data_IF_520254289938
#
_entry.id   IF_520254289938
#
_cell.length_a   1.000
_cell.length_b   1.000
_cell.length_c   1.000
_cell.angle_alpha   90.00
_cell.angle_beta   90.00
_cell.angle_gamma   90.00
#
_symmetry.space_group_name_H-M   'P 1'
#
loop_
_entity.id
_entity.type
_entity.pdbx_description
1 polymer ?
#
# COMPACT_ATOMS: atom_id res chain seq x y z
N UNK A 1 -26.27 10.03 3.94
CA UNK A 1 -25.26 9.58 2.63
C UNK A 1 -26.06 8.34 2.45
N UNK A 2 -26.38 8.10 1.04
CA UNK A 2 -26.72 6.90 0.89
C UNK A 2 -25.86 6.34 -0.21
N UNK A 3 -25.22 4.80 0.19
CA UNK A 3 -24.28 4.18 -0.83
C UNK A 3 -24.75 3.60 -1.85
N UNK A 4 -25.20 4.21 -3.07
CA UNK A 4 -26.13 3.37 -3.91
C UNK A 4 -24.88 2.36 -4.35
N UNK A 5 -23.52 2.73 -5.17
CA UNK A 5 -22.46 1.76 -5.68
C UNK A 5 -21.53 0.90 -4.46
N UNK A 6 -22.97 -0.27 -4.16
CA UNK A 6 -22.05 -0.45 -2.45
C UNK A 6 -21.14 -1.97 -3.02
N UNK A 7 -21.08 -2.22 -4.01
CA UNK A 7 -20.13 -3.23 -5.03
C UNK A 7 -18.72 -2.25 -5.35
N UNK A 8 -18.55 -1.38 -5.37
CA UNK A 8 -17.48 -0.45 -5.63
C UNK A 8 -17.27 -0.18 -4.24
N UNK A 9 -17.88 0.68 -2.84
CA UNK A 9 -17.22 0.49 -1.71
C UNK A 9 -16.86 -0.75 -1.29
N UNK A 10 -17.59 -1.88 -1.39
CA UNK A 10 -16.62 -2.92 -0.79
C UNK A 10 -15.22 -3.29 -1.38
N UNK A 11 -15.97 -2.56 -2.74
CA UNK A 11 -14.19 -3.33 -3.42
C UNK A 11 -12.83 -2.36 -2.92
N UNK A 12 -13.07 -0.65 -2.95
CA UNK A 12 -12.21 -0.12 -2.38
C UNK A 12 -11.62 -0.31 -0.74
N UNK A 13 -12.79 -0.87 -0.77
CA UNK A 13 -12.35 -0.82 0.82
C UNK A 13 -11.91 -2.25 1.31
N UNK A 14 -11.75 -3.31 0.37
CA UNK A 14 -11.29 -4.26 0.45
C UNK A 14 -9.97 -4.28 -0.10
N UNK A 15 -9.56 -3.46 -1.17
CA UNK A 15 -8.22 -2.73 -1.76
C UNK A 15 -7.27 -2.01 -1.06
N UNK A 16 -8.30 -1.38 0.23
CA UNK A 16 -7.54 -0.64 1.12
C UNK A 16 -7.34 -0.95 2.33
N UNK A 17 -7.38 -2.32 2.82
CA UNK A 17 -7.50 -3.28 3.83
C UNK A 17 -6.13 -3.75 3.51
N UNK A 18 -5.84 -4.94 1.95
CA UNK A 18 -4.95 -5.43 1.79
C UNK A 18 -3.72 -3.86 1.78
N UNK A 19 -3.82 -3.30 0.62
CA UNK A 19 -2.75 -2.47 0.96
C UNK A 19 -2.41 -1.73 2.37
N UNK A 20 -3.23 -1.44 2.78
CA UNK A 20 -2.68 -1.10 4.61
C UNK A 20 -1.81 -2.19 5.04
N UNK A 21 -1.98 -3.52 5.01
CA UNK A 21 -1.13 -4.39 5.38
C UNK A 21 0.00 -4.56 5.04
N UNK A 22 -0.08 -4.63 3.78
CA UNK A 22 1.37 -4.28 3.04
C UNK A 22 2.31 -3.47 3.66
N UNK A 23 1.34 -2.10 3.39
CA UNK A 23 2.63 -0.87 4.03
C UNK A 23 2.39 -1.35 5.38
N UNK A 24 2.06 -1.65 6.60
CA UNK A 24 2.52 -1.91 7.89
C UNK A 24 3.18 -2.85 8.23
N UNK A 25 3.00 -3.97 7.45
CA UNK A 25 4.17 -4.94 7.74
C UNK A 25 5.49 -4.69 6.99
N UNK A 26 5.35 -4.55 6.04
CA UNK A 26 6.73 -4.12 4.95
C UNK A 26 7.44 -2.82 5.79
N UNK A 27 7.19 -1.57 6.25
CA UNK A 27 7.86 -0.87 6.78
C UNK A 27 9.23 -1.11 8.15
N UNK A 28 8.88 -1.63 8.40
CA UNK A 28 9.79 -2.08 9.88
C UNK A 28 10.81 -3.08 8.74
N UNK A 29 10.31 -3.81 8.43
CA UNK A 29 11.31 -4.75 7.45
C UNK A 29 12.55 -4.01 6.99
N UNK A 30 11.77 -2.87 5.67
CA UNK A 30 11.82 -1.74 4.95
C UNK A 30 12.93 -0.64 5.55
N UNK A 31 13.31 -0.65 7.17
CA UNK A 31 13.40 0.47 7.48
C UNK A 31 14.83 -0.51 8.42
N UNK A 32 14.53 -1.67 8.82
CA UNK A 32 15.33 -2.50 9.41
C UNK A 32 16.61 -2.25 8.41
N UNK A 33 16.69 -2.83 6.99
CA UNK A 33 17.40 -2.71 6.10
C UNK A 33 18.31 -1.25 5.23
N UNK A 34 17.13 -0.30 5.56
CA UNK A 34 17.85 1.30 5.27
C UNK A 34 19.00 1.24 6.53
N UNK A 35 18.30 1.12 7.55
CA UNK A 35 19.60 1.51 8.83
C UNK A 35 20.93 0.63 8.59
N UNK A 36 21.01 -0.44 8.09
CA UNK A 36 22.16 -1.31 7.84
C UNK A 36 22.83 -0.68 6.35
N UNK A 37 22.43 -0.06 5.65
CA UNK A 37 22.66 0.97 4.24
C UNK A 37 23.60 1.61 5.39
N UNK A 38 23.54 3.10 6.17
CA UNK A 38 24.21 3.44 6.70
C UNK A 38 25.51 3.01 7.15
N UNK A 39 25.98 1.68 7.23
CA UNK A 39 27.01 0.92 8.21
C UNK A 39 27.46 0.05 7.38
N UNK A 40 27.17 -0.47 6.35
CA UNK A 40 27.76 -1.81 5.42
C UNK A 40 27.35 -2.02 4.21
N UNK A 41 26.41 -1.33 3.30
CA UNK A 41 25.34 -2.04 2.54
C UNK A 41 26.21 -2.33 1.27
N UNK A 42 27.96 -1.80 1.29
CA UNK A 42 28.31 -3.14 0.44
C UNK A 42 28.99 -4.15 0.89
N UNK A 43 28.90 -4.30 2.21
CA UNK A 43 29.19 -5.65 2.61
C UNK A 43 27.95 -6.94 2.54
N UNK A 44 26.59 -6.54 2.33
CA UNK A 44 25.56 -6.76 2.56
C UNK A 44 25.55 -8.43 1.19
N UNK A 45 25.46 -9.53 1.73
CA UNK A 45 25.59 -10.39 0.93
C UNK A 45 24.19 -10.25 -0.42
N UNK A 46 24.69 -11.59 -1.61
CA UNK A 46 23.74 -10.45 -2.70
C UNK A 46 22.01 -10.93 -2.46
N UNK A 47 22.46 -12.13 -1.94
CA UNK A 47 20.82 -12.33 -1.30
C UNK A 47 19.97 -11.13 -0.66
N UNK A 48 20.93 -10.53 0.62
CA UNK A 48 20.25 -9.80 0.93
C UNK A 48 19.80 -8.59 0.68
N UNK A 49 20.69 -7.83 -0.56
CA UNK A 49 20.18 -7.12 -1.55
C UNK A 49 19.05 -7.25 -2.30
N UNK A 50 18.89 -8.35 -2.79
CA UNK A 50 17.95 -8.93 -3.67
C UNK A 50 16.22 -8.90 -3.11
N UNK A 51 16.36 -9.11 -1.75
CA UNK A 51 15.01 -9.08 -0.61
C UNK A 51 14.57 -7.90 -0.22
N UNK A 52 15.91 -7.36 -0.02
CA UNK A 52 15.77 -5.71 0.18
C UNK A 52 14.89 -4.55 -0.81
N UNK A 53 15.59 -5.12 -2.03
CA UNK A 53 14.74 -4.60 -3.53
C UNK A 53 13.21 -5.08 -3.54
N UNK A 54 12.86 -6.42 -3.81
CA UNK A 54 11.96 -6.80 -4.03
C UNK A 54 10.96 -6.42 -2.77
N UNK A 55 11.36 -6.16 -1.08
CA UNK A 55 10.52 -5.57 -0.55
C UNK A 55 10.17 -4.04 -1.23
N UNK A 56 11.13 -3.10 -1.12
CA UNK A 56 11.15 -2.11 -2.00
C UNK A 56 9.58 -1.95 -2.97
N UNK A 57 9.77 -2.95 -3.80
CA UNK A 57 8.78 -3.02 -4.65
C UNK A 57 7.34 -3.28 -3.86
N UNK A 58 7.40 -4.04 -3.19
CA UNK A 58 6.49 -4.26 -2.66
C UNK A 58 5.13 -3.60 -2.08
N UNK A 59 6.14 -2.68 -0.75
CA UNK A 59 6.01 -1.86 -0.46
C UNK A 59 5.24 -0.80 -1.58
N UNK A 60 5.96 -0.52 -2.36
CA UNK A 60 5.62 0.25 -3.33
C UNK A 60 3.87 -0.03 -3.82
N UNK A 61 3.29 -1.37 -3.79
CA UNK A 61 2.26 -1.87 -4.49
C UNK A 61 1.38 -1.50 -3.51
N UNK A 62 1.75 -1.71 -1.92
CA UNK A 62 1.04 -1.86 -1.27
C UNK A 62 0.45 -0.22 -1.00
N UNK A 63 1.44 0.85 -0.98
CA UNK A 63 1.11 2.50 -1.17
C UNK A 63 0.21 2.81 -2.12
N UNK A 64 0.43 2.14 -3.49
CA UNK A 64 -0.64 2.36 -4.16
C UNK A 64 -1.62 1.92 -4.18
N UNK A 65 -1.81 0.59 -3.66
CA UNK A 65 -3.27 0.23 -3.46
C UNK A 65 -3.99 0.50 -2.43
N UNK A 66 -3.21 1.88 -1.66
CA UNK A 66 -4.15 2.35 -0.21
C UNK A 66 -4.58 3.51 -1.01
N UNK A 67 -3.69 3.99 -1.83
CA UNK A 67 -4.48 5.41 -2.40
C UNK A 67 -5.36 5.00 -3.18
N UNK A 68 -5.57 4.00 -3.96
CA UNK A 68 -6.46 3.13 -5.27
C UNK A 68 -7.79 2.87 -4.31
N UNK A 69 -7.71 2.29 -2.73
CA UNK A 69 -8.68 1.90 -2.06
C UNK A 69 -9.29 3.80 -1.76
N UNK A 70 -8.57 4.16 -1.07
CA UNK A 70 -9.11 5.73 -1.09
C UNK A 70 -10.14 6.39 -1.85
N UNK A 71 -9.50 6.16 -3.15
CA UNK A 71 -10.04 6.69 -4.38
C UNK A 71 -11.07 6.34 -4.52
N UNK A 72 -11.20 4.96 -4.82
CA UNK A 72 -12.33 4.39 -5.12
C UNK A 72 -13.77 4.25 -4.33
N UNK A 73 -13.26 4.41 -2.44
CA UNK A 73 -14.56 4.95 -1.54
C UNK A 73 -14.82 6.24 -1.95
N UNK A 74 -13.90 7.62 -1.77
CA UNK A 74 -14.42 8.82 -2.44
C UNK A 74 -14.97 8.84 -3.81
N UNK A 75 -14.79 7.93 -4.87
CA UNK A 75 -15.36 8.23 -5.81
C UNK A 75 -17.15 7.71 -5.57
N UNK A 76 -17.27 6.35 -4.88
CA UNK A 76 -18.08 6.06 -4.40
C UNK A 76 -19.20 6.75 -3.51
N UNK A 77 -18.78 7.39 -2.85
CA UNK A 77 -19.73 8.78 -2.12
C UNK A 77 -19.89 10.35 -2.75
N UNK A 78 -18.50 10.02 -3.48
CA UNK A 78 -19.11 11.75 -4.36
C UNK A 78 -19.50 11.93 -5.25
N UNK A 79 -19.58 10.22 -5.77
CA UNK A 79 -20.81 10.09 -7.08
C UNK A 79 -22.08 10.08 -6.86
N UNK A 80 -22.34 9.80 -6.10
CA UNK A 80 -23.62 10.22 -5.47
C UNK A 80 -24.17 11.24 -4.77
N UNK A 81 -23.46 12.53 -4.78
CA UNK A 81 -23.59 13.81 -4.48
C UNK A 81 -23.76 14.66 -5.87
N UNK A 82 -23.41 14.01 -6.82
CA UNK A 82 -23.73 15.21 -8.10
C UNK A 82 -25.12 14.49 -8.89
N UNK A 83 -25.44 13.37 -8.15
CA UNK A 83 -27.02 12.49 -8.74
C UNK A 83 -28.19 12.85 -7.93
N UNK A 84 -27.95 13.57 -7.11
CA UNK A 84 -29.42 14.11 -6.02
C UNK A 84 -29.35 15.52 -6.44
#
# INVERSE_FOLDING_TARGET
MEIKNIGWFFVGLIILIVGTFIVIFDYPQLQFFDNFESESYYLLDEEKKSIHQRLKIEFSIGVVFVFTGIALLLISLVWNMKRK
#
